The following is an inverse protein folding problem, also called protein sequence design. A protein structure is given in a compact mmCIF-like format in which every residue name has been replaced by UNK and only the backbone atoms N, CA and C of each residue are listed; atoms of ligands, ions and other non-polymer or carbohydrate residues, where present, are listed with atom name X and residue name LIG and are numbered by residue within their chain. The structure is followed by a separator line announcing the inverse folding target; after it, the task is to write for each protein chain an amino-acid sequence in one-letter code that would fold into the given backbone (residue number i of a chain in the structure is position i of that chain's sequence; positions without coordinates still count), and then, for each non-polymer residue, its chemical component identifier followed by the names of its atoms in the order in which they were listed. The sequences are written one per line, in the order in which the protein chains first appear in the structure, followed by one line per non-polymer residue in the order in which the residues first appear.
data_IF_348988591885
#
_entry.id   IF_348988591885
#
_cell.length_a   1.000
_cell.length_b   1.000
_cell.length_c   1.000
_cell.angle_alpha   90.00
_cell.angle_beta   90.00
_cell.angle_gamma   90.00
#
_symmetry.space_group_name_H-M   'P 1'
#
loop_
_entity.id
_entity.type
_entity.pdbx_description
1 polymer ?
#
# COMPACT_ATOMS: atom_id res chain seq x y z
N UNK A 1 -10.66 -20.53 4.77
CA UNK A 1 -9.75 -19.29 5.70
C UNK A 1 -8.29 -19.27 5.60
N UNK A 2 -7.42 -19.57 5.45
CA UNK A 2 -5.82 -19.98 5.80
C UNK A 2 -5.68 -19.42 4.69
N UNK A 3 -6.01 -20.02 3.07
CA UNK A 3 -5.45 -19.81 1.36
C UNK A 3 -6.03 -18.56 1.16
N UNK A 4 -7.15 -18.47 1.68
CA UNK A 4 -7.82 -16.79 1.49
C UNK A 4 -6.85 -15.75 1.80
N UNK A 5 -5.69 -15.41 3.10
CA UNK A 5 -5.59 -14.87 3.73
C UNK A 5 -4.23 -14.85 2.86
N UNK A 6 -3.47 -16.03 2.27
CA UNK A 6 -2.28 -16.24 2.02
C UNK A 6 -2.48 -15.57 0.48
N UNK A 7 -3.69 -15.95 -0.39
CA UNK A 7 -4.01 -15.08 -1.45
C UNK A 7 -3.89 -13.16 -1.71
N UNK A 8 -4.30 -12.74 -0.51
CA UNK A 8 -4.74 -11.36 -0.27
C UNK A 8 -2.95 -10.43 0.05
N UNK A 9 -2.58 -11.70 0.92
CA UNK A 9 -0.80 -11.31 1.12
C UNK A 9 -0.37 -11.32 -0.24
N UNK A 10 -0.09 -12.03 -0.81
CA UNK A 10 0.42 -11.93 -2.13
C UNK A 10 -0.27 -10.71 -3.29
N UNK A 11 -1.65 -10.72 -3.03
CA UNK A 11 -1.77 -9.68 -4.04
C UNK A 11 -1.40 -8.13 -3.50
N UNK A 12 -1.12 -7.92 -1.94
CA UNK A 12 -0.93 -6.97 -1.70
C UNK A 12 0.32 -6.18 -1.11
N UNK A 13 1.09 -7.67 -1.26
CA UNK A 13 2.71 -7.71 -1.55
C UNK A 13 3.30 -6.89 -3.20
N UNK A 14 2.74 -8.05 -3.97
CA UNK A 14 2.99 -7.92 -5.05
C UNK A 14 2.82 -6.72 -5.45
N UNK A 15 1.46 -5.95 -5.23
CA UNK A 15 0.41 -4.69 -5.42
C UNK A 15 1.89 -3.77 -5.33
N UNK A 16 2.21 -3.79 -4.18
CA UNK A 16 2.78 -2.81 -3.67
C UNK A 16 4.30 -2.89 -4.06
N UNK A 17 4.60 -3.62 -4.21
CA UNK A 17 6.19 -4.05 -5.10
C UNK A 17 5.91 -3.48 -6.26
N UNK A 18 4.96 -3.24 -7.23
CA UNK A 18 4.87 -3.42 -8.78
C UNK A 18 4.67 -1.78 -8.28
N UNK A 19 3.97 -1.44 -7.53
CA UNK A 19 3.82 0.44 -7.44
C UNK A 19 5.07 0.94 -7.45
N UNK A 20 5.94 0.28 -6.46
CA UNK A 20 7.09 1.28 -5.90
C UNK A 20 8.57 1.12 -6.40
N UNK A 21 8.59 -0.52 -7.26
CA UNK A 21 9.83 -0.81 -8.22
C UNK A 21 9.84 -0.98 -9.71
N UNK A 22 8.27 -1.16 -10.13
CA UNK A 22 8.29 -1.07 -11.35
C UNK A 22 7.82 0.05 -12.02
N UNK A 23 7.18 0.26 -11.22
CA UNK A 23 5.88 1.66 -11.87
C UNK A 23 6.37 3.16 -11.12
N UNK A 24 7.25 3.09 -10.35
CA UNK A 24 7.80 4.71 -9.39
C UNK A 24 7.93 5.44 -10.63
N UNK A 25 8.20 5.74 -11.76
CA UNK A 25 8.38 6.53 -12.73
C UNK A 25 7.82 6.59 -13.58
N UNK A 26 6.37 5.74 -13.55
CA UNK A 26 5.48 5.30 -14.63
C UNK A 26 4.17 6.25 -14.74
N UNK A 27 3.18 6.90 -15.65
CA UNK A 27 2.48 7.67 -15.25
C UNK A 27 1.14 6.19 -15.91
N UNK A 28 -0.06 6.49 -14.93
CA UNK A 28 -0.99 5.83 -14.73
C UNK A 28 -2.27 6.56 -14.30
N UNK A 29 -3.71 6.14 -14.95
CA UNK A 29 -4.70 6.65 -14.67
C UNK A 29 -4.92 6.42 -13.00
N UNK A 30 -4.25 6.20 -12.39
CA UNK A 30 -4.44 5.98 -10.59
C UNK A 30 -3.30 7.00 -10.34
N UNK A 31 -2.44 7.79 -10.94
CA UNK A 31 -1.77 9.00 -9.88
C UNK A 31 -2.28 10.14 -9.55
N UNK A 32 -2.38 10.28 -7.99
CA UNK A 32 -2.47 11.49 -7.34
C UNK A 32 -2.67 12.80 -8.44
N UNK A 33 -3.58 13.53 -8.63
CA UNK A 33 -3.14 15.15 -9.49
C UNK A 33 -2.84 14.64 -10.71
N UNK A 34 -2.31 15.55 -11.67
CA UNK A 34 -1.93 15.15 -13.09
C UNK A 34 -0.20 15.20 -13.00
N UNK A 35 -0.27 13.92 -12.47
CA UNK A 35 1.30 13.45 -11.70
C UNK A 35 1.64 12.26 -12.89
N UNK A 36 3.11 12.46 -13.12
CA UNK A 36 3.85 11.60 -14.54
C UNK A 36 4.47 10.40 -13.25
N UNK A 37 4.82 10.92 -11.95
CA UNK A 37 5.41 9.40 -11.39
C UNK A 37 5.15 9.67 -9.76
N UNK A 38 5.42 8.63 -9.25
CA UNK A 38 4.93 9.05 -7.46
C UNK A 38 5.90 9.95 -6.90
N UNK A 39 6.91 10.03 -7.24
CA UNK A 39 7.40 11.23 -6.66
C UNK A 39 6.94 12.64 -6.71
N UNK A 40 6.66 13.24 -8.20
CA UNK A 40 5.49 14.32 -8.48
C UNK A 40 4.33 14.41 -8.21
N UNK A 41 3.09 12.97 -7.63
CA UNK A 41 2.65 12.99 -6.84
C UNK A 41 2.58 13.18 -5.34
N UNK A 42 3.74 12.81 -5.03
CA UNK A 42 4.01 13.77 -3.54
C UNK A 42 4.33 15.11 -3.20
N UNK A 43 4.63 15.51 -4.50
CA UNK A 43 5.19 17.13 -4.51
C UNK A 43 3.85 17.72 -5.01
N UNK A 44 3.06 17.38 -5.68
CA UNK A 44 1.38 17.48 -5.83
C UNK A 44 0.63 17.83 -4.52
N UNK A 45 1.31 16.56 -3.70
CA UNK A 45 0.20 16.87 -2.10
C UNK A 45 0.56 17.66 -1.52
N UNK A 46 2.34 18.49 -1.91
CA UNK A 46 2.75 19.24 -0.94
C UNK A 46 3.14 18.82 0.20
N UNK A 47 3.70 17.69 -0.11
CA UNK A 47 4.33 16.45 0.84
C UNK A 47 6.12 16.96 0.58
N UNK A 48 6.86 16.94 1.50
CA UNK A 48 8.46 16.60 1.29
C UNK A 48 9.16 15.82 0.76
N UNK A 49 10.17 15.96 0.30
CA UNK A 49 10.73 14.56 -0.53
C UNK A 49 11.18 13.59 0.70
N UNK A 50 11.64 13.54 1.74
CA UNK A 50 12.01 13.08 2.72
C UNK A 50 10.67 12.00 2.96
N UNK A 51 9.64 12.58 2.77
CA UNK A 51 8.35 11.72 3.04
C UNK A 51 8.20 10.32 2.27
N UNK A 52 8.59 10.73 0.92
CA UNK A 52 8.29 9.67 -0.41
C UNK A 52 9.30 8.67 0.11
N UNK A 53 10.48 9.26 0.45
CA UNK A 53 11.63 7.69 0.57
C UNK A 53 11.02 7.18 2.18
N UNK A 54 10.57 7.40 3.03
CA UNK A 54 10.15 7.14 4.01
C UNK A 54 8.93 5.93 3.89
N UNK A 55 7.78 6.55 3.37
CA UNK A 55 6.65 6.05 2.41
C UNK A 55 6.90 4.32 1.67
N UNK A 56 8.11 4.66 0.91
CA UNK A 56 8.42 3.73 0.14
C UNK A 56 9.21 2.50 0.55
N UNK A 57 10.26 2.94 1.47
CA UNK A 57 10.94 2.04 2.38
C UNK A 57 9.35 1.56 3.49
N UNK A 58 9.07 1.85 4.04
CA UNK A 58 7.86 1.07 4.89
C UNK A 58 6.96 0.76 3.82
N UNK A 59 6.65 0.66 2.49
CA UNK A 59 6.06 0.06 1.71
C UNK A 59 6.24 -1.15 1.57
N UNK A 60 7.36 -1.42 0.87
CA UNK A 60 8.67 -2.29 0.36
C UNK A 60 9.11 -3.09 1.41
N UNK A 61 9.21 -2.42 2.86
CA UNK A 61 9.62 -3.68 3.93
C UNK A 61 8.28 -4.11 3.95
N UNK A 62 6.67 -3.72 4.28
CA UNK A 62 5.85 -4.36 4.39
C UNK A 62 5.89 -5.43 3.81
N UNK A 63 5.84 -4.95 2.42
CA UNK A 63 6.00 -6.11 1.22
C UNK A 63 6.47 -7.64 1.27
N UNK A 64 7.75 -7.28 1.72
CA UNK A 64 8.63 -8.26 2.08
C UNK A 64 8.25 -9.03 3.27
N UNK A 65 7.94 -8.36 4.66
CA UNK A 65 7.45 -8.76 5.66
C UNK A 65 6.37 -9.84 5.37
N UNK A 66 4.90 -9.55 4.23
CA UNK A 66 3.94 -10.47 4.20
C UNK A 66 4.25 -11.25 3.23
N UNK A 67 5.05 -11.06 2.45
CA UNK A 67 5.84 -12.51 1.58
C UNK A 67 6.62 -13.37 2.80
N UNK A 68 7.61 -13.03 3.44
CA UNK A 68 7.93 -13.91 4.62
C UNK A 68 7.08 -14.24 5.93
N UNK A 69 5.97 -13.67 5.75
CA UNK A 69 5.02 -14.04 6.59
C UNK A 69 3.97 -15.57 6.42
N UNK A 70 3.86 -15.57 4.96
CA UNK A 70 3.50 -16.76 4.69
C UNK A 70 4.29 -18.71 5.41
N UNK A 71 6.01 -18.22 5.67
CA UNK A 71 6.39 -19.14 6.98
C UNK A 71 6.90 -18.58 7.90
N UNK A 72 6.64 -16.99 8.37
CA UNK A 72 6.65 -16.73 9.56
C UNK A 72 5.64 -15.92 10.20
N UNK A 73 4.13 -16.34 10.51
CA UNK A 73 3.42 -15.64 10.72
C UNK A 73 3.08 -14.69 11.51
N UNK A 74 4.06 -14.55 12.56
CA UNK A 74 4.11 -13.74 13.76
C UNK A 74 4.85 -11.98 12.65
N UNK A 75 4.93 -11.98 11.81
CA UNK A 75 5.31 -10.73 10.73
C UNK A 75 4.21 -10.05 9.97
N UNK A 76 3.11 -11.26 10.08
CA UNK A 76 1.71 -10.83 9.15
C UNK A 76 1.36 -9.46 9.55
N UNK A 77 1.00 -9.98 10.93
CA UNK A 77 0.05 -8.73 11.44
C UNK A 77 0.61 -7.43 11.84
N UNK A 78 2.28 -7.15 11.73
CA UNK A 78 2.52 -5.79 12.10
C UNK A 78 3.32 -5.36 10.51
N UNK A 79 3.20 -6.36 9.62
CA UNK A 79 3.18 -5.56 7.47
C UNK A 79 1.72 -5.25 7.88
N UNK A 80 1.39 -6.08 7.89
CA UNK A 80 -0.28 -5.88 7.23
C UNK A 80 -0.89 -4.28 7.96
N UNK A 81 -0.93 -4.44 9.38
CA UNK A 81 -1.37 -2.42 10.20
C UNK A 81 -0.31 -1.91 9.58
N UNK A 82 0.68 -1.56 9.41
CA UNK A 82 1.59 -0.62 8.52
C UNK A 82 0.96 -0.21 7.25
N UNK A 83 0.74 -1.16 6.40
CA UNK A 83 0.38 -1.19 4.93
C UNK A 83 -1.33 -0.46 5.51
N UNK A 84 -1.89 -0.69 5.98
CA UNK A 84 -3.56 -0.52 6.38
C UNK A 84 -3.36 0.83 7.22
N UNK A 85 -2.49 1.78 7.49
CA UNK A 85 -1.97 2.91 8.23
C UNK A 85 -1.83 3.88 6.97
N UNK A 86 -0.78 4.00 6.06
CA UNK A 86 -0.07 3.94 4.55
C UNK A 86 -1.49 4.19 3.91
N UNK A 87 -2.33 2.97 3.61
CA UNK A 87 -3.07 3.67 2.46
C UNK A 87 -4.42 4.52 2.96
N UNK A 88 -4.29 4.38 4.61
CA UNK A 88 -5.67 5.18 5.12
C UNK A 88 -5.12 6.87 5.00
N UNK A 89 -3.67 7.11 4.90
CA UNK A 89 -3.03 8.18 4.26
C UNK A 89 -3.28 8.95 3.26
N UNK A 90 -2.90 7.48 2.53
CA UNK A 90 -3.08 7.88 0.87
C UNK A 90 -4.27 8.14 0.74
N UNK A 91 -5.82 7.95 1.30
CA UNK A 91 -6.85 8.19 0.97
C UNK A 91 -6.77 9.48 1.48
N UNK A 92 -7.05 9.88 2.25
CA UNK A 92 -6.59 11.27 3.13
C UNK A 92 -6.67 11.98 1.96
N UNK A 93 -5.09 12.04 1.85
CA UNK A 93 -4.39 12.91 0.91
C UNK A 93 -5.23 13.07 -0.32
N UNK A 94 -5.75 11.94 -1.38
CA UNK A 94 -6.56 11.89 -2.39
C UNK A 94 -7.31 12.50 -2.15
N UNK A 95 -8.41 12.42 -0.81
CA UNK A 95 -9.86 13.13 -0.81
C UNK A 95 -9.27 14.75 -0.83
N UNK A 96 -8.40 14.87 0.40
CA UNK A 96 -7.91 16.65 0.49
C UNK A 96 -7.41 17.37 -0.73
N UNK A 97 -7.02 16.53 -1.95
CA UNK A 97 -6.58 16.73 -3.54
C UNK A 97 -7.96 16.77 -4.50
N UNK A 98 -8.40 16.80 -3.71
CA UNK A 98 -10.07 15.95 -4.74
C UNK A 98 -9.94 15.26 -6.15
N UNK A 99 -9.23 14.71 -6.00
CA UNK A 99 -8.83 13.50 -7.06
C UNK A 99 -9.85 12.61 -6.94
N UNK A 100 -10.46 12.58 -8.28
CA UNK A 100 -11.59 11.53 -9.03
C UNK A 100 -11.74 10.47 -8.37
N UNK A 101 -12.50 9.93 -8.11
CA UNK A 101 -12.82 8.47 -7.51
C UNK A 101 -12.27 7.54 -8.65
N UNK A 102 -11.74 7.24 -9.98
CA UNK A 102 -10.72 6.47 -10.13
C UNK A 102 -9.71 6.31 -9.42
N UNK A 103 -8.80 7.26 -9.33
CA UNK A 103 -8.00 7.41 -8.71
C UNK A 103 -7.04 7.30 -7.71
N UNK A 104 -7.93 7.03 -6.26
CA UNK A 104 -7.41 6.48 -4.72
C UNK A 104 -8.26 5.09 -5.30
N UNK A 105 -9.27 4.52 -6.04
CA UNK A 105 -9.36 3.10 -5.88
C UNK A 105 -8.35 2.10 -5.64
N UNK A 106 -7.48 2.05 -6.13
CA UNK A 106 -6.12 1.43 -5.59
C UNK A 106 -5.97 1.60 -4.07
N UNK A 107 -5.44 2.62 -3.46
CA UNK A 107 -5.43 2.88 -2.05
C UNK A 107 -6.58 2.21 -1.34
N UNK A 108 -7.91 2.38 -1.82
CA UNK A 108 -8.93 1.71 -1.07
C UNK A 108 -9.01 0.38 -0.70
N UNK A 109 -8.69 -0.51 -2.18
CA UNK A 109 -8.88 -2.17 -2.62
C UNK A 109 -7.53 -2.27 -1.43
N UNK A 110 -6.36 -1.95 -1.23
CA UNK A 110 -5.32 -2.24 -0.72
C UNK A 110 -5.64 -2.00 0.60
N UNK A 111 -6.45 -1.20 1.23
CA UNK A 111 -6.67 -0.74 2.81
C UNK A 111 -7.59 -1.69 3.10
N UNK A 112 -8.88 -2.04 2.00
CA UNK A 112 -9.29 -3.38 2.32
C UNK A 112 -8.95 -4.60 2.65
N UNK A 113 -8.26 -5.16 1.93
CA UNK A 113 -7.33 -6.11 1.77
C UNK A 113 -5.96 -6.19 2.91
N UNK A 114 -5.83 -5.23 3.25
CA UNK A 114 -4.29 -5.32 4.73
C UNK A 114 -5.38 -5.13 5.71
N UNK A 115 -6.34 -4.84 6.03
CA UNK A 115 -7.62 -4.56 7.13
C UNK A 115 -8.02 -6.44 7.08
N UNK A 116 -8.44 -6.62 6.24
CA UNK A 116 -8.57 -8.41 5.62
C UNK A 116 -7.78 -9.24 6.83
N UNK A 117 -6.25 -8.81 6.63
CA UNK A 117 -5.29 -9.35 6.42
C UNK A 117 -4.79 -9.48 7.67
N UNK A 118 -4.78 -8.63 8.20
CA UNK A 118 -4.57 -7.75 10.05
C UNK A 118 -6.01 -7.94 10.78
N UNK A 119 -6.89 -8.66 10.61
CA UNK A 119 -7.97 -9.06 11.23
C UNK A 119 -7.71 -10.83 11.50
N UNK A 120 -7.24 -11.13 10.25
CA UNK A 120 -7.26 -12.86 9.90
C UNK A 120 -6.29 -13.09 10.36
N UNK A 121 -4.97 -12.41 10.37
CA UNK A 121 -4.08 -12.92 11.48
C UNK A 121 -3.88 -13.33 12.87
N UNK A 122 -4.95 -12.75 13.46
CA UNK A 122 -4.82 -13.36 15.38
C UNK A 122 -6.14 -15.02 14.78
N UNK A 123 -6.09 -15.57 13.67
CA UNK A 123 -6.88 -16.50 14.08
C UNK A 123 -6.05 -17.63 13.47
N UNK A 124 -4.68 -17.39 13.00
CA UNK A 124 -3.55 -17.78 12.08
C UNK A 124 -2.37 -18.62 13.93
N UNK A 125 -2.62 -18.35 14.71
CA UNK A 125 -2.15 -18.45 15.84
C UNK A 125 -2.78 -19.30 16.77
#
# INVERSE_FOLDING_TARGET
MHYILILLQLIVAFGLLNVWLIRSDKKTDYRGCNSSSLKNEFAAYGLPLWSFYVVGFLKITSAILLLLGIWKPFLVFPAALVVSVLMAGALVLHIKVEDPFKKWVPALIMLIFSLIICLGSFYQF
#
